data_IF_278123857742
#
_entry.id   IF_278123857742
#
_cell.length_a   1.000
_cell.length_b   1.000
_cell.length_c   1.000
_cell.angle_alpha   90.00
_cell.angle_beta   90.00
_cell.angle_gamma   90.00
#
_symmetry.space_group_name_H-M   'P 1'
#
loop_
_entity.id
_entity.type
_entity.pdbx_description
1 polymer ?
#
# COMPACT_ATOMS: atom_id res chain seq x y z
N UNK A 1 -12.63 -14.05 -1.34
CA UNK A 1 -11.79 -13.39 -0.52
C UNK A 1 -10.41 -12.90 -1.05
N UNK A 2 -9.61 -11.91 -0.27
CA UNK A 2 -8.30 -11.91 -0.42
C UNK A 2 -7.33 -12.84 0.09
N UNK A 3 -6.24 -13.13 -1.29
CA UNK A 3 -5.54 -14.33 -0.72
C UNK A 3 -4.51 -13.84 0.02
N UNK A 4 -3.99 -12.44 0.17
CA UNK A 4 -3.25 -11.45 0.81
C UNK A 4 -3.56 -9.96 0.78
N UNK A 5 -3.35 -9.19 1.93
CA UNK A 5 -3.70 -7.89 2.45
C UNK A 5 -1.97 -7.42 2.73
N UNK A 6 -2.01 -6.29 1.85
CA UNK A 6 -0.34 -5.20 2.19
C UNK A 6 -0.86 -3.95 3.02
N UNK A 7 -0.17 -3.33 3.71
CA UNK A 7 -0.27 -2.67 4.07
C UNK A 7 0.89 -1.27 3.51
N UNK A 8 0.63 -0.25 2.85
CA UNK A 8 1.20 0.27 2.11
C UNK A 8 1.19 1.77 2.37
N UNK A 9 2.00 2.90 2.58
CA UNK A 9 1.89 3.89 2.97
C UNK A 9 2.53 4.94 1.40
N UNK A 10 1.85 5.70 0.90
CA UNK A 10 2.10 7.08 0.38
C UNK A 10 3.43 7.58 0.36
N UNK A 11 4.86 7.48 0.06
CA UNK A 11 6.06 8.24 -0.05
C UNK A 11 5.92 9.29 -0.98
N UNK A 12 5.11 9.33 -2.05
CA UNK A 12 5.72 10.15 -3.05
C UNK A 12 4.59 10.20 -3.92
N UNK A 13 4.31 11.47 -4.30
CA UNK A 13 3.32 11.73 -5.42
C UNK A 13 3.84 12.72 -6.57
N UNK A 14 4.23 11.99 -7.40
CA UNK A 14 4.47 12.95 -8.85
C UNK A 14 3.18 13.27 -9.98
N UNK A 15 3.11 14.59 -10.29
CA UNK A 15 2.00 15.33 -11.42
C UNK A 15 2.34 14.77 -12.90
N UNK A 16 1.59 14.66 -13.42
CA UNK A 16 2.26 14.64 -15.05
C UNK A 16 0.81 15.00 -16.02
N UNK A 17 0.56 16.44 -16.02
CA UNK A 17 -0.20 16.48 -16.91
C UNK A 17 -1.62 16.23 -16.12
N UNK A 18 -2.86 16.03 -16.51
CA UNK A 18 -4.00 14.97 -16.53
C UNK A 18 -3.87 13.60 -15.17
N UNK A 19 -2.59 13.46 -14.65
CA UNK A 19 -2.02 12.08 -14.46
C UNK A 19 -1.35 12.05 -13.15
N UNK A 20 -1.56 11.68 -12.04
CA UNK A 20 -0.41 11.12 -11.35
C UNK A 20 0.08 9.58 -10.91
N UNK A 21 1.07 9.97 -10.61
CA UNK A 21 1.78 8.53 -10.25
C UNK A 21 2.06 8.44 -8.65
N UNK A 22 1.28 7.60 -8.05
CA UNK A 22 1.31 7.18 -6.91
C UNK A 22 2.33 6.03 -6.30
N UNK A 23 3.59 6.77 -5.34
CA UNK A 23 4.32 6.23 -5.19
C UNK A 23 4.29 4.93 -3.62
N UNK A 24 4.49 3.84 -3.59
CA UNK A 24 3.85 3.30 -2.08
C UNK A 24 5.34 2.75 -1.36
N UNK A 25 5.20 2.37 -0.17
CA UNK A 25 6.23 1.47 0.39
C UNK A 25 5.44 0.92 1.44
N UNK A 26 5.54 -0.71 1.81
CA UNK A 26 5.69 -1.24 2.89
C UNK A 26 5.82 -0.83 3.80
N UNK A 27 4.91 -0.63 5.03
CA UNK A 27 4.78 -0.49 6.20
C UNK A 27 5.27 -1.89 7.32
N UNK A 28 5.69 -1.87 7.68
CA UNK A 28 5.76 -2.52 9.04
C UNK A 28 5.55 -2.27 10.21
N UNK A 29 5.00 -3.02 10.84
CA UNK A 29 4.39 -2.75 12.09
C UNK A 29 5.35 -1.92 12.98
N UNK A 30 5.16 -0.76 13.75
CA UNK A 30 5.48 0.15 14.56
C UNK A 30 5.82 -0.24 16.14
N UNK A 31 4.51 -1.48 16.63
CA UNK A 31 4.68 -2.22 17.71
C UNK A 31 4.79 -3.59 17.59
N UNK A 32 5.03 -3.82 19.24
CA UNK A 32 5.79 -5.49 19.20
C UNK A 32 4.90 -6.25 18.65
N UNK A 33 5.49 -7.35 18.15
CA UNK A 33 4.84 -8.54 17.47
C UNK A 33 3.81 -8.89 18.77
N UNK A 34 2.70 -9.78 18.47
CA UNK A 34 2.12 -10.57 19.25
C UNK A 34 2.77 -11.61 18.98
N UNK A 35 3.06 -13.10 20.36
CA UNK A 35 3.59 -14.03 20.74
C UNK A 35 3.44 -15.19 19.70
N UNK A 36 2.29 -14.94 19.02
CA UNK A 36 2.00 -16.07 17.58
C UNK A 36 2.95 -15.19 16.16
N UNK A 37 3.25 -14.20 15.82
CA UNK A 37 3.70 -13.24 14.96
C UNK A 37 2.88 -13.37 13.75
N UNK A 38 1.50 -12.89 14.39
CA UNK A 38 0.80 -12.50 13.53
C UNK A 38 0.28 -11.21 13.26
N UNK A 39 0.97 -10.38 12.16
CA UNK A 39 -0.02 -9.34 11.46
C UNK A 39 -1.11 -8.68 10.20
N UNK A 40 -1.74 -8.17 11.48
CA UNK A 40 -2.90 -7.81 10.29
C UNK A 40 -2.55 -6.63 9.19
N UNK A 41 -1.68 -5.79 9.66
CA UNK A 41 -0.70 -5.16 8.35
C UNK A 41 -0.13 -5.76 7.20
N UNK A 42 0.38 -6.75 7.22
CA UNK A 42 0.90 -7.76 6.33
C UNK A 42 0.52 -8.93 6.48
N UNK A 43 -0.17 -9.68 5.73
CA UNK A 43 0.02 -11.02 5.67
C UNK A 43 0.75 -12.05 5.16
N UNK A 44 1.81 -11.24 4.27
CA UNK A 44 2.87 -11.78 3.59
C UNK A 44 4.00 -11.99 4.28
N UNK A 45 4.41 -11.04 4.82
CA UNK A 45 5.53 -10.93 5.73
C UNK A 45 5.36 -10.49 7.33
N UNK A 46 6.09 -11.30 8.14
CA UNK A 46 6.10 -11.64 9.37
C UNK A 46 6.99 -10.61 10.90
N UNK A 47 8.00 -10.10 9.90
CA UNK A 47 8.76 -8.85 10.73
C UNK A 47 9.45 -7.72 9.79
N UNK A 48 9.52 -8.16 8.64
CA UNK A 48 10.04 -7.38 7.64
C UNK A 48 9.85 -6.84 6.35
N UNK A 49 8.10 -6.61 6.26
CA UNK A 49 7.59 -6.33 4.93
C UNK A 49 8.19 -5.61 4.67
N UNK A 50 8.72 -6.06 3.31
CA UNK A 50 9.64 -5.16 2.17
C UNK A 50 8.75 -4.96 0.82
N UNK A 51 8.26 -4.03 0.29
CA UNK A 51 7.99 -3.91 -1.13
C UNK A 51 7.60 -2.69 -1.58
N UNK A 52 7.77 -2.09 -2.76
CA UNK A 52 7.02 -0.95 -3.47
C UNK A 52 5.89 -1.37 -4.10
N UNK A 53 5.18 -0.03 -4.61
CA UNK A 53 4.15 0.15 -5.64
C UNK A 53 4.42 0.95 -6.01
N UNK A 54 4.25 1.53 -7.35
CA UNK A 54 3.59 2.39 -8.26
C UNK A 54 2.59 2.21 -9.27
N UNK A 55 1.80 3.55 -8.87
CA UNK A 55 0.57 3.37 -10.18
C UNK A 55 0.25 4.59 -10.32
N UNK A 56 0.37 5.00 -11.74
CA UNK A 56 -0.44 5.51 -12.41
C UNK A 56 -1.82 5.73 -12.77
N UNK A 57 -2.26 6.84 -11.56
CA UNK A 57 -4.22 7.45 -11.86
C UNK A 57 -4.22 7.95 -13.21
N UNK A 58 -4.75 7.76 -14.03
CA UNK A 58 -5.68 8.81 -14.93
C UNK A 58 -6.66 8.87 -14.71
N UNK A 59 -7.75 8.22 -13.40
CA UNK A 59 -8.99 8.49 -13.36
C UNK A 59 -9.56 9.73 -13.03
N UNK A 60 -9.99 10.89 -13.67
CA UNK A 60 -9.86 12.09 -12.92
C UNK A 60 -10.85 12.85 -11.48
N UNK A 61 -11.67 11.25 -11.46
CA UNK A 61 -12.81 11.34 -10.78
C UNK A 61 -11.56 10.99 -8.67
N UNK A 62 -10.54 10.38 -9.37
CA UNK A 62 -9.38 10.46 -7.62
C UNK A 62 -8.07 11.10 -7.81
N UNK A 63 -8.22 12.04 -9.18
CA UNK A 63 -7.04 12.92 -9.22
C UNK A 63 -7.10 14.04 -8.21
N UNK A 64 -5.78 13.71 -7.42
CA UNK A 64 -5.90 15.02 -5.99
C UNK A 64 -6.65 14.47 -4.85
N UNK A 65 -6.74 13.58 -4.95
CA UNK A 65 -7.53 12.89 -4.00
C UNK A 65 -6.80 11.66 -2.83
N UNK A 66 -5.19 11.98 -2.95
CA UNK A 66 -4.21 11.38 -2.56
C UNK A 66 -3.16 12.44 -1.67
N UNK A 67 -2.32 11.59 -0.62
CA UNK A 67 -1.75 12.68 0.19
C UNK A 67 -0.43 11.60 0.49
N UNK A 68 0.97 12.63 0.55
CA UNK A 68 1.75 12.11 0.98
C UNK A 68 1.86 11.53 2.82
N UNK A 69 1.83 10.10 3.08
CA UNK A 69 1.79 10.03 4.36
C UNK A 69 0.75 9.03 4.62
N UNK A 70 -0.22 9.23 3.94
CA UNK A 70 -1.35 7.75 3.78
C UNK A 70 -0.99 6.95 3.70
N UNK A 71 -1.99 6.08 4.24
CA UNK A 71 -1.64 4.34 4.47
C UNK A 71 -2.51 3.97 4.29
N UNK A 72 -2.82 2.78 2.88
CA UNK A 72 -4.01 1.99 2.54
C UNK A 72 -3.77 0.63 3.18
N UNK A 73 -4.58 -0.02 2.60
CA UNK A 73 -4.79 -1.43 2.33
C UNK A 73 -4.75 -2.33 1.19
N UNK A 74 -3.78 -3.20 -0.10
CA UNK A 74 -4.01 -3.42 -0.97
C UNK A 74 -4.59 -4.93 -0.49
N UNK A 75 -5.30 -5.38 -1.22
CA UNK A 75 -6.16 -6.58 -1.60
C UNK A 75 -5.81 -7.16 -2.70
N UNK A 76 -5.03 -8.23 -2.36
CA UNK A 76 -5.35 -9.60 -3.72
C UNK A 76 -6.09 -10.51 -3.92
N UNK A 77 -7.27 -9.93 -5.04
CA UNK A 77 -8.08 -10.76 -5.74
C UNK A 77 -7.65 -11.36 -6.64
N UNK A 78 -7.50 -12.55 -6.56
CA UNK A 78 -6.99 -13.66 -7.91
C UNK A 78 -8.24 -12.97 -9.14
N UNK A 79 -7.39 -12.61 -10.27
CA UNK A 79 -8.21 -11.88 -11.91
C UNK A 79 -8.37 -13.12 -12.22
N UNK A 80 -9.44 -13.48 -13.35
CA UNK A 80 -9.90 -14.59 -14.21
C UNK A 80 -8.88 -14.60 -15.25
#
# INVERSE_FOLDING_TARGET
MAAMRAKMQITRIEKHGDTEALHFNAVSRSSSYPADGSDEDNTYAKFSPCGSLSLTVANPALIGKFEVGEKYYLDFTKAD
#
